data_IF_288897393310
#
_entry.id   IF_288897393310
#
_cell.length_a   1.000
_cell.length_b   1.000
_cell.length_c   1.000
_cell.angle_alpha   90.00
_cell.angle_beta   90.00
_cell.angle_gamma   90.00
#
_symmetry.space_group_name_H-M   'P 1'
#
loop_
_entity.id
_entity.type
_entity.pdbx_description
1 polymer ?
#
# COMPACT_ATOMS: atom_id res chain seq x y z
N UNK A 1 17.31 9.95 6.15
CA UNK A 1 16.61 8.54 5.98
C UNK A 1 16.56 8.49 4.21
N UNK A 2 16.95 7.23 3.76
CA UNK A 2 16.77 7.21 2.31
C UNK A 2 16.08 6.52 1.50
N UNK A 3 15.23 7.07 0.23
CA UNK A 3 14.00 7.27 0.08
C UNK A 3 13.93 6.01 -1.68
N UNK A 4 13.92 5.01 -1.53
CA UNK A 4 14.22 4.30 -2.93
C UNK A 4 12.31 4.23 -3.75
N UNK A 5 12.43 4.76 -5.07
CA UNK A 5 11.33 4.53 -5.46
C UNK A 5 11.68 4.49 -7.45
N UNK A 6 11.07 3.94 -7.90
CA UNK A 6 10.98 3.79 -9.75
C UNK A 6 9.88 4.73 -9.87
N UNK A 7 9.09 5.16 -9.09
CA UNK A 7 8.32 6.59 -9.90
C UNK A 7 7.28 5.95 -10.61
N UNK A 8 6.65 4.54 -10.49
CA UNK A 8 5.64 4.29 -11.58
C UNK A 8 4.59 4.20 -10.99
N UNK A 9 3.50 4.77 -11.53
CA UNK A 9 2.34 4.76 -11.03
C UNK A 9 1.57 3.42 -11.11
N UNK A 10 0.97 2.83 -10.00
CA UNK A 10 -0.02 1.55 -10.11
C UNK A 10 -1.66 1.84 -9.37
N UNK A 11 -2.06 1.08 -10.38
CA UNK A 11 -3.92 1.11 -10.12
C UNK A 11 -3.88 0.49 -8.75
N UNK A 12 -4.47 0.59 -7.85
CA UNK A 12 -4.89 -0.13 -6.84
C UNK A 12 -6.43 -1.06 -6.93
N UNK A 13 -6.50 -2.41 -6.41
CA UNK A 13 -6.98 -3.07 -6.80
C UNK A 13 -8.66 -3.77 -5.83
N UNK A 14 -9.87 -3.65 -6.10
CA UNK A 14 -10.60 -4.09 -5.30
C UNK A 14 -10.40 -5.69 -4.37
N UNK A 15 -10.55 -5.77 -3.57
CA UNK A 15 -10.51 -7.26 -3.22
C UNK A 15 -10.68 -8.28 -4.13
N UNK A 16 -12.31 -8.36 -4.76
CA UNK A 16 -12.39 -8.72 -6.07
C UNK A 16 -11.55 -9.00 -6.99
N UNK A 17 -11.72 -7.85 -7.44
CA UNK A 17 -10.70 -7.90 -8.46
C UNK A 17 -9.13 -8.37 -8.06
N UNK A 18 -8.88 -8.21 -7.11
CA UNK A 18 -6.89 -9.33 -6.62
C UNK A 18 -7.11 -10.34 -6.95
N UNK A 19 -8.66 -11.37 -6.61
CA UNK A 19 -8.44 -12.88 -6.27
C UNK A 19 -8.74 -12.98 -7.40
N UNK A 20 -9.11 -12.87 -8.86
CA UNK A 20 -9.89 -13.06 -9.70
C UNK A 20 -8.23 -13.34 -10.31
N UNK A 21 -7.27 -11.92 -10.33
CA UNK A 21 -6.04 -11.93 -11.17
C UNK A 21 -5.02 -12.61 -10.60
N UNK A 22 -4.81 -12.85 -9.54
CA UNK A 22 -3.99 -14.22 -8.70
C UNK A 22 -3.91 -15.46 -8.68
N UNK A 23 -5.75 -15.99 -8.64
CA UNK A 23 -6.04 -16.98 -8.72
C UNK A 23 -6.07 -17.76 -7.13
N UNK A 24 -6.48 -18.84 -7.37
CA UNK A 24 -7.22 -19.52 -6.03
C UNK A 24 -6.18 -19.36 -4.88
N UNK A 25 -5.10 -20.37 -5.50
CA UNK A 25 -4.06 -20.62 -4.14
C UNK A 25 -3.38 -19.42 -4.18
N UNK A 26 -3.01 -18.15 -4.60
CA UNK A 26 -2.94 -16.88 -3.44
C UNK A 26 -4.15 -15.62 -3.53
N UNK A 27 -4.35 -15.97 -3.95
CA UNK A 27 -6.26 -15.47 -2.79
C UNK A 27 -6.22 -15.95 -1.84
N UNK A 28 -6.67 -17.30 -1.59
CA UNK A 28 -6.36 -17.63 -0.13
C UNK A 28 -5.31 -17.64 1.13
N UNK A 29 -4.16 -16.98 0.64
CA UNK A 29 -2.66 -16.57 1.26
C UNK A 29 -3.51 -14.96 1.63
N UNK A 30 -3.73 -14.08 0.64
CA UNK A 30 -4.21 -12.74 0.99
C UNK A 30 -5.54 -12.55 1.62
N UNK A 31 -6.45 -13.91 1.76
CA UNK A 31 -7.56 -14.07 2.70
C UNK A 31 -7.07 -14.15 4.23
N UNK A 32 -6.17 -15.02 3.79
CA UNK A 32 -5.50 -15.22 5.23
C UNK A 32 -4.60 -14.68 5.76
N UNK A 33 -3.68 -13.23 4.96
CA UNK A 33 -3.31 -12.06 5.83
C UNK A 33 -4.10 -11.04 6.12
N UNK A 34 -5.18 -11.17 5.31
CA UNK A 34 -6.41 -10.04 5.68
C UNK A 34 -7.84 -10.94 6.69
N UNK A 35 -7.37 -11.81 7.49
CA UNK A 35 -8.34 -12.45 7.88
C UNK A 35 -9.50 -11.63 9.27
N UNK A 36 -8.96 -10.36 9.30
CA UNK A 36 -9.80 -9.92 10.37
C UNK A 36 -10.67 -8.70 9.20
N UNK A 37 -10.78 -8.73 7.85
CA UNK A 37 -11.40 -8.59 7.14
C UNK A 37 -12.71 -9.44 7.02
N UNK A 38 -13.94 -8.75 7.23
CA UNK A 38 -15.47 -9.61 6.56
C UNK A 38 -15.01 -9.88 5.11
N UNK A 39 -16.35 -10.57 4.44
CA UNK A 39 -15.90 -10.49 3.08
C UNK A 39 -16.84 -9.37 2.64
N UNK A 40 -17.44 -8.77 3.04
CA UNK A 40 -17.66 -6.98 2.49
C UNK A 40 -16.66 -6.01 2.64
N UNK A 41 -16.04 -6.39 3.65
CA UNK A 41 -15.05 -5.20 4.05
C UNK A 41 -13.86 -5.67 2.72
N UNK A 42 -13.34 -7.07 2.98
CA UNK A 42 -12.64 -7.19 2.03
C UNK A 42 -12.74 -6.52 0.58
N UNK A 43 -14.20 -6.87 0.01
CA UNK A 43 -14.57 -6.52 -1.44
C UNK A 43 -14.02 -5.31 -1.26
N UNK A 44 -14.80 -4.61 -0.72
CA UNK A 44 -14.64 -2.63 -0.79
C UNK A 44 -13.54 -2.37 -0.41
N UNK A 45 -12.18 -2.65 0.03
CA UNK A 45 -10.99 -2.70 0.26
C UNK A 45 -10.31 -2.25 -0.54
N UNK A 46 -9.44 -1.31 -0.75
CA UNK A 46 -8.12 -1.34 -2.04
C UNK A 46 -6.90 -1.55 -1.87
N UNK A 47 -6.70 -2.92 -2.38
CA UNK A 47 -5.19 -3.11 -2.26
C UNK A 47 -4.39 -3.24 -3.50
N UNK A 48 -2.86 -2.87 -3.02
CA UNK A 48 -1.67 -2.16 -3.76
C UNK A 48 -0.60 -3.82 -3.87
N UNK A 49 -0.46 -4.36 -4.65
CA UNK A 49 0.86 -5.32 -4.89
C UNK A 49 2.03 -4.08 -4.95
N UNK A 50 3.09 -4.50 -3.99
CA UNK A 50 4.22 -4.09 -4.42
C UNK A 50 5.38 -4.61 -3.98
N UNK A 51 6.07 -4.94 -4.67
CA UNK A 51 7.43 -5.90 -4.51
C UNK A 51 7.23 -7.81 -3.90
N UNK A 52 5.55 -7.83 -4.32
CA UNK A 52 5.32 -8.98 -3.94
C UNK A 52 4.25 -9.18 -3.13
N UNK A 53 4.41 -8.51 -2.38
CA UNK A 53 3.39 -8.23 -1.07
C UNK A 53 2.10 -7.32 -1.37
N UNK A 54 1.46 -7.59 -0.71
CA UNK A 54 -0.33 -7.18 -1.39
C UNK A 54 -0.16 -6.46 0.23
N UNK A 55 -0.69 -5.02 -0.20
CA UNK A 55 -0.60 -3.91 0.97
C UNK A 55 -2.50 -3.29 1.03
N UNK A 56 -3.00 -3.53 2.17
CA UNK A 56 -4.63 -2.96 2.03
C UNK A 56 -4.32 -1.28 2.22
N UNK A 57 -4.97 -0.11 1.33
CA UNK A 57 -4.58 1.19 1.42
C UNK A 57 -5.13 1.72 2.72
N UNK A 58 -5.89 0.81 3.96
CA UNK A 58 -6.27 1.32 5.24
C UNK A 58 -5.07 0.92 6.39
N UNK A 59 -4.43 0.04 5.85
CA UNK A 59 -2.83 -0.02 6.36
C UNK A 59 -1.90 0.93 6.66
N UNK A 60 -2.12 1.53 5.75
CA UNK A 60 -1.08 3.26 5.64
C UNK A 60 -1.60 4.66 6.57
N UNK A 61 -0.78 4.69 7.37
CA UNK A 61 -0.70 5.73 8.20
C UNK A 61 -0.77 7.39 7.64
N UNK A 62 -1.55 8.22 7.50
CA UNK A 62 -1.15 9.35 6.48
C UNK A 62 -0.32 9.98 7.17
N UNK A 63 0.49 10.69 6.27
CA UNK A 63 1.80 11.81 6.36
C UNK A 63 0.50 13.19 6.39
N UNK A 64 0.60 13.89 7.12
CA UNK A 64 0.56 14.96 7.31
C UNK A 64 1.21 15.98 7.12
N UNK A 65 0.72 16.73 5.73
CA UNK A 65 1.21 17.49 4.49
C UNK A 65 2.14 19.22 5.41
N UNK A 66 1.48 19.14 6.26
CA UNK A 66 2.43 20.42 7.65
C UNK A 66 3.48 20.85 7.53
N UNK A 67 4.21 19.40 7.75
CA UNK A 67 5.39 19.77 8.02
C UNK A 67 6.61 19.53 6.54
N UNK A 68 6.54 20.89 6.09
CA UNK A 68 7.78 20.86 4.88
C UNK A 68 9.47 20.32 5.27
N UNK A 69 9.67 20.25 6.90
CA UNK A 69 10.59 20.15 7.29
C UNK A 69 10.81 17.86 7.49
N UNK A 70 9.45 17.09 7.10
CA UNK A 70 9.50 15.99 7.21
C UNK A 70 10.42 15.36 6.56
N UNK A 71 11.14 14.81 6.98
CA UNK A 71 11.94 13.87 5.38
C UNK A 71 11.00 12.98 4.67
N UNK A 72 9.58 12.77 5.33
CA UNK A 72 8.50 12.08 4.15
C UNK A 72 7.63 12.79 3.31
N UNK A 73 7.94 14.45 3.44
CA UNK A 73 7.46 15.37 2.62
C UNK A 73 7.25 15.06 0.94
N UNK A 74 6.28 15.25 0.70
CA UNK A 74 5.32 14.78 -0.66
C UNK A 74 5.52 13.43 -0.60
N UNK A 75 5.15 12.78 -0.07
CA UNK A 75 4.60 11.22 0.75
C UNK A 75 3.43 11.42 1.01
N UNK A 76 1.82 10.28 1.22
CA UNK A 76 1.14 10.74 1.42
C UNK A 76 0.37 10.13 2.55
N UNK A 77 1.04 8.49 2.34
CA UNK A 77 1.21 7.87 3.62
C UNK A 77 2.41 7.02 3.98
N UNK A 78 2.71 6.01 4.77
CA UNK A 78 3.29 4.95 5.15
C UNK A 78 2.86 4.06 6.01
N UNK A 79 3.97 3.08 5.67
CA UNK A 79 3.25 1.87 6.39
C UNK A 79 5.03 0.98 7.09
N UNK A 80 4.89 1.18 8.05
CA UNK A 80 6.15 0.65 8.86
C UNK A 80 6.08 -0.30 8.89
N UNK A 81 7.52 -1.31 8.32
CA UNK A 81 8.06 -2.96 8.08
C UNK A 81 8.87 -2.76 9.34
N UNK A 82 10.03 -1.88 9.78
CA UNK A 82 10.18 -2.26 11.32
C UNK A 82 10.30 -0.50 11.33
N UNK A 83 11.45 0.03 12.62
CA UNK A 83 11.53 1.35 13.41
C UNK A 83 12.39 1.87 12.14
N UNK A 84 13.66 1.00 11.56
CA UNK A 84 14.67 1.80 10.10
C UNK A 84 13.88 1.20 9.14
N UNK A 85 13.20 0.65 8.58
CA UNK A 85 12.47 0.92 7.19
C UNK A 85 11.02 0.34 7.12
N UNK A 86 10.30 0.74 5.89
CA UNK A 86 8.90 0.67 5.79
C UNK A 86 8.67 1.06 4.33
N UNK A 87 7.46 1.22 3.59
CA UNK A 87 6.76 1.41 2.54
C UNK A 87 5.95 2.61 2.81
N UNK A 88 6.04 3.49 1.71
CA UNK A 88 5.64 4.94 1.30
C UNK A 88 4.42 4.68 0.33
N UNK A 89 3.79 5.38 0.44
CA UNK A 89 2.44 5.81 -0.74
C UNK A 89 1.91 7.03 -1.30
N UNK A 90 2.20 7.44 -2.21
CA UNK A 90 1.61 8.60 -2.49
C UNK A 90 0.65 8.64 -3.63
N UNK A 91 -0.77 9.33 -3.61
CA UNK A 91 -1.90 9.22 -4.11
C UNK A 91 -1.75 10.25 -5.77
N UNK A 92 -1.98 9.57 -6.99
CA UNK A 92 -1.68 10.54 -7.87
C UNK A 92 -3.43 10.98 -8.06
N UNK A 93 -2.86 12.15 -9.08
CA UNK A 93 -4.79 12.59 -9.88
C UNK A 93 -5.50 11.74 -10.07
N UNK A 94 -5.24 10.85 -10.83
CA UNK A 94 -5.77 9.69 -11.51
C UNK A 94 -7.10 8.52 -10.47
N UNK A 95 -5.80 8.18 -9.43
CA UNK A 95 -6.18 7.74 -8.81
C UNK A 95 -4.79 6.05 -8.90
N UNK A 96 -4.17 6.74 -9.19
CA UNK A 96 -3.02 5.53 -9.05
C UNK A 96 -2.07 5.69 -8.05
N UNK A 97 -1.37 5.14 -7.49
CA UNK A 97 -0.48 5.12 -6.37
C UNK A 97 1.37 4.71 -6.65
N UNK A 98 1.42 6.09 -6.76
CA UNK A 98 3.34 5.63 -6.55
C UNK A 98 3.69 4.72 -5.36
N UNK A 99 4.44 3.83 -5.30
CA UNK A 99 5.15 3.37 -3.81
C UNK A 99 6.65 3.79 -4.08
N UNK A 100 6.99 3.62 -2.76
CA UNK A 100 8.91 3.82 -2.02
C UNK A 100 8.77 3.03 -0.88
N UNK A 101 10.34 2.63 -1.01
CA UNK A 101 10.52 1.96 0.49
C UNK A 101 11.64 2.79 0.96
N UNK A 102 11.52 3.63 2.27
CA UNK A 102 12.50 4.03 3.31
C UNK A 102 13.28 3.07 3.92
N UNK A 103 14.40 3.31 4.08
CA UNK A 103 15.52 2.30 5.24
C UNK A 103 16.29 3.80 5.84
N UNK A 104 16.87 3.67 7.29
CA UNK A 104 18.07 4.65 7.88
C UNK A 104 19.17 3.64 8.07
#
# INVERSE_FOLDING_TARGET
MNIKTNNQPRQPMSGLTLELFVGDKQAAKIRQQFDYLTDTEFEDESFITYKGYTYAMSDFMRIEFSAKESELYGWHGYSSDSFFSGVLIKLCDDGDVIMGRYYS
#
